data_IF_558861870751
#
_entry.id   IF_558861870751
#
_cell.length_a   1.000
_cell.length_b   1.000
_cell.length_c   1.000
_cell.angle_alpha   90.00
_cell.angle_beta   90.00
_cell.angle_gamma   90.00
#
_symmetry.space_group_name_H-M   'P 1'
#
loop_
_entity.id
_entity.type
_entity.pdbx_description
1 polymer ?
#
# COMPACT_ATOMS: atom_id res chain seq x y z
N UNK A 1 -50.89 -13.78 -16.41
CA UNK A 1 -49.08 -14.17 -16.76
C UNK A 1 -48.93 -12.86 -16.02
N UNK A 2 -48.27 -12.27 -15.05
CA UNK A 2 -47.64 -11.21 -14.41
C UNK A 2 -46.96 -11.26 -13.04
N UNK A 3 -46.87 -12.84 -12.20
CA UNK A 3 -46.08 -12.56 -10.99
C UNK A 3 -45.38 -13.66 -11.09
N UNK A 4 -45.37 -14.08 -12.06
CA UNK A 4 -43.68 -15.88 -11.67
C UNK A 4 -42.51 -14.70 -12.11
N UNK A 5 -42.44 -13.65 -13.27
CA UNK A 5 -41.20 -13.25 -13.75
C UNK A 5 -40.80 -12.36 -12.64
N UNK A 6 -40.84 -11.61 -11.37
CA UNK A 6 -40.56 -11.04 -10.71
C UNK A 6 -39.33 -11.54 -10.09
N UNK A 7 -39.55 -12.82 -9.80
CA UNK A 7 -38.50 -13.53 -8.49
C UNK A 7 -37.55 -14.25 -9.00
N UNK A 8 -37.71 -14.10 -10.65
CA UNK A 8 -36.91 -15.32 -11.38
C UNK A 8 -35.18 -14.25 -11.27
N UNK A 9 -35.65 -12.79 -11.37
CA UNK A 9 -34.81 -11.88 -11.18
C UNK A 9 -33.79 -11.45 -10.44
N UNK A 10 -34.94 -11.21 -8.71
CA UNK A 10 -34.27 -11.08 -7.39
C UNK A 10 -33.18 -12.60 -7.66
N UNK A 11 -33.76 -13.76 -7.48
CA UNK A 11 -32.56 -14.90 -7.63
C UNK A 11 -31.17 -14.20 -8.15
N UNK A 12 -31.17 -13.48 -9.15
CA UNK A 12 -29.81 -13.85 -9.31
C UNK A 12 -29.38 -12.49 -9.16
N UNK A 13 -30.13 -11.80 -8.83
CA UNK A 13 -28.74 -10.28 -8.00
C UNK A 13 -28.81 -11.00 -6.77
N UNK A 14 -28.71 -11.75 -6.01
CA UNK A 14 -28.18 -11.99 -5.16
C UNK A 14 -26.91 -12.95 -5.04
N UNK A 15 -26.58 -13.81 -6.05
CA UNK A 15 -25.80 -14.71 -6.35
C UNK A 15 -24.41 -13.71 -6.76
N UNK A 16 -24.71 -12.41 -7.61
CA UNK A 16 -23.42 -11.43 -7.80
C UNK A 16 -22.61 -10.95 -6.51
N UNK A 17 -23.97 -10.43 -5.50
CA UNK A 17 -23.45 -9.92 -4.40
C UNK A 17 -22.11 -10.48 -2.94
N UNK A 18 -22.39 -11.93 -4.05
CA UNK A 18 -21.41 -12.85 -2.70
C UNK A 18 -19.92 -12.64 -2.54
N UNK A 19 -19.49 -12.12 -3.91
CA UNK A 19 -18.31 -12.54 -4.68
C UNK A 19 -17.73 -10.79 -4.42
N UNK A 20 -18.30 -10.15 -3.98
CA UNK A 20 -17.91 -9.15 -3.53
C UNK A 20 -17.13 -8.60 -2.27
N UNK A 21 -17.03 -9.37 -1.41
CA UNK A 21 -16.97 -9.06 0.34
C UNK A 21 -16.22 -10.13 0.78
N UNK A 22 -15.31 -11.19 0.17
CA UNK A 22 -14.54 -12.03 0.76
C UNK A 22 -13.28 -11.66 1.26
N UNK A 23 -12.81 -12.10 2.60
CA UNK A 23 -11.48 -11.67 3.42
C UNK A 23 -10.72 -11.66 2.22
N UNK A 24 -10.47 -12.73 1.57
CA UNK A 24 -9.44 -13.37 0.72
C UNK A 24 -9.27 -12.17 -0.52
N UNK A 25 -10.29 -11.38 -0.93
CA UNK A 25 -10.72 -10.87 -1.99
C UNK A 25 -10.14 -9.43 -1.89
N UNK A 26 -10.64 -8.76 -0.45
CA UNK A 26 -9.98 -7.72 -0.13
C UNK A 26 -8.70 -7.67 -0.06
N UNK A 27 -7.80 -9.06 0.67
CA UNK A 27 -6.90 -9.07 0.97
C UNK A 27 -5.83 -9.20 -0.67
N UNK A 28 -6.37 -9.91 -1.31
CA UNK A 28 -5.88 -10.05 -2.91
C UNK A 28 -5.98 -8.50 -3.30
N UNK A 29 -6.58 -7.90 -3.51
CA UNK A 29 -6.80 -6.39 -3.77
C UNK A 29 -5.78 -5.83 -3.09
N UNK A 30 -5.88 -5.58 -1.41
CA UNK A 30 -4.47 -5.25 -0.70
C UNK A 30 -3.26 -5.41 -1.64
N UNK A 31 -3.04 -6.80 -1.68
CA UNK A 31 -1.56 -7.68 -1.79
C UNK A 31 -1.82 -6.77 -3.51
N UNK A 32 -2.15 -6.99 -4.15
CA UNK A 32 -2.12 -6.71 -5.34
C UNK A 32 -1.48 -4.78 -6.03
N UNK A 33 -2.70 -4.33 -4.84
CA UNK A 33 -2.36 -2.54 -5.37
C UNK A 33 -0.62 -2.42 -4.66
N UNK A 34 -0.25 -2.88 -4.05
CA UNK A 34 1.06 -2.67 -3.30
C UNK A 34 2.23 -3.25 -3.75
N UNK A 35 2.63 -4.21 -3.64
CA UNK A 35 3.68 -4.96 -4.46
C UNK A 35 3.68 -5.44 -5.56
N UNK A 36 4.71 -4.96 -6.51
CA UNK A 36 4.96 -5.42 -7.40
C UNK A 36 6.53 -6.41 -8.00
N UNK A 37 7.24 -5.80 -7.04
CA UNK A 37 8.39 -6.62 -7.07
C UNK A 37 9.82 -6.75 -5.57
N UNK A 38 10.34 -8.12 -5.29
CA UNK A 38 10.93 -8.17 -3.99
C UNK A 38 11.53 -6.34 -3.75
N UNK A 39 11.82 -5.81 -3.99
CA UNK A 39 12.42 -4.71 -4.20
C UNK A 39 11.50 -3.50 -2.88
N UNK A 40 10.60 -3.29 -4.12
CA UNK A 40 9.33 -3.02 -3.42
C UNK A 40 8.96 -3.67 -2.37
N UNK A 41 8.76 -4.83 -2.31
CA UNK A 41 7.88 -5.42 -0.28
C UNK A 41 9.33 -5.06 0.37
N UNK A 42 10.55 -5.31 0.43
CA UNK A 42 11.79 -4.49 1.10
C UNK A 42 11.75 -3.65 1.78
N UNK A 43 11.68 -2.48 0.63
CA UNK A 43 11.19 -1.17 1.17
C UNK A 43 9.89 -0.73 2.01
N UNK A 44 8.75 -1.80 1.56
CA UNK A 44 7.43 -1.55 2.40
C UNK A 44 7.63 -2.39 4.30
N UNK A 45 8.02 -3.08 4.10
CA UNK A 45 8.78 -4.50 5.16
C UNK A 45 9.82 -2.98 5.95
N UNK A 46 10.51 -2.34 5.51
CA UNK A 46 11.14 -0.85 6.02
C UNK A 46 10.43 -0.01 6.71
N UNK A 47 9.70 0.38 5.73
CA UNK A 47 8.62 1.70 5.94
C UNK A 47 7.99 1.20 7.33
N UNK A 48 7.45 0.13 7.23
CA UNK A 48 6.48 -0.53 8.58
C UNK A 48 6.91 -0.26 9.68
N UNK A 49 8.36 -0.67 9.98
CA UNK A 49 9.10 -0.68 10.75
C UNK A 49 9.11 0.90 12.00
N UNK A 50 8.79 1.80 11.29
CA UNK A 50 8.82 3.27 11.14
C UNK A 50 7.13 3.93 11.09
N UNK A 51 6.38 2.99 11.41
CA UNK A 51 4.71 2.74 11.62
C UNK A 51 4.32 3.84 10.15
N UNK A 52 5.22 3.49 9.42
CA UNK A 52 4.49 4.23 7.79
C UNK A 52 4.15 2.85 6.79
N UNK A 53 2.55 2.76 7.09
CA UNK A 53 1.90 1.79 6.45
C UNK A 53 1.74 1.47 5.25
N UNK A 54 2.30 0.56 4.32
CA UNK A 54 2.19 0.34 2.86
C UNK A 54 0.74 0.60 1.99
N UNK A 55 -0.15 1.04 2.92
CA UNK A 55 -1.75 1.04 2.69
C UNK A 55 -1.70 2.70 2.73
N UNK A 56 -0.61 3.72 2.92
CA UNK A 56 -0.85 4.97 3.25
C UNK A 56 -0.32 5.65 1.98
N UNK A 57 0.73 4.71 1.12
CA UNK A 57 2.28 5.07 0.52
C UNK A 57 0.86 4.94 -1.53
N UNK A 58 0.96 5.74 -2.12
CA UNK A 58 0.73 6.67 -3.15
C UNK A 58 1.36 5.82 -4.18
N UNK A 59 2.84 6.07 -4.39
CA UNK A 59 3.53 6.52 -5.18
C UNK A 59 4.53 5.58 -4.62
N UNK A 60 5.94 4.78 -5.12
CA UNK A 60 6.88 4.00 -4.43
C UNK A 60 8.15 3.69 -5.77
N UNK A 61 9.28 4.68 -5.58
CA UNK A 61 10.45 4.20 -6.61
C UNK A 61 11.42 3.69 -5.85
N UNK A 62 11.96 2.46 -6.49
CA UNK A 62 12.68 1.99 -5.77
C UNK A 62 14.22 1.94 -6.79
N UNK A 63 15.56 2.42 -5.98
CA UNK A 63 16.75 2.83 -6.74
C UNK A 63 17.76 1.20 -7.30
N UNK A 64 17.45 0.93 -8.38
CA UNK A 64 18.21 -0.62 -8.68
C UNK A 64 18.09 -1.61 -7.38
N UNK A 65 19.18 -1.48 -7.13
CA UNK A 65 19.62 -2.79 -5.72
C UNK A 65 20.47 -2.27 -4.89
N UNK A 66 19.96 -0.80 -4.32
CA UNK A 66 20.98 -0.05 -3.46
C UNK A 66 20.14 0.07 -1.92
N UNK A 67 19.01 -0.94 -2.10
CA UNK A 67 18.16 -0.36 -1.01
C UNK A 67 17.35 1.31 -0.51
N UNK A 68 18.19 1.71 -1.72
CA UNK A 68 17.54 3.35 -1.99
C UNK A 68 15.86 3.66 -2.18
N UNK A 69 15.27 4.20 -1.37
CA UNK A 69 13.86 4.20 -2.45
C UNK A 69 13.17 5.52 -1.81
N UNK A 70 12.20 6.29 -2.73
CA UNK A 70 10.89 7.02 -2.32
C UNK A 70 9.73 7.00 -2.28
N UNK A 71 9.10 6.86 -1.64
CA UNK A 71 7.94 6.72 -0.97
C UNK A 71 7.15 8.27 -0.60
N UNK A 72 5.95 8.14 -1.70
CA UNK A 72 4.88 9.23 -1.54
C UNK A 72 4.00 8.78 -0.63
N UNK A 73 3.44 9.41 0.31
CA UNK A 73 2.23 9.56 1.07
C UNK A 73 0.94 9.83 0.57
N UNK A 74 -0.48 9.01 0.96
CA UNK A 74 -1.77 10.07 0.57
C UNK A 74 -1.56 11.53 1.30
N UNK A 75 -1.34 11.71 1.88
CA UNK A 75 -1.08 13.08 2.91
C UNK A 75 -0.25 13.78 2.43
N UNK A 76 0.68 13.64 0.80
CA UNK A 76 1.79 14.59 0.36
C UNK A 76 2.82 14.59 0.91
N UNK A 77 2.95 13.79 2.25
CA UNK A 77 4.26 13.24 3.07
C UNK A 77 5.29 12.52 2.08
N UNK A 78 6.24 13.07 1.71
CA UNK A 78 7.80 12.13 0.52
C UNK A 78 8.89 11.80 1.60
N UNK A 79 9.11 10.29 1.81
CA UNK A 79 9.84 9.82 2.59
C UNK A 79 11.19 9.39 1.78
N UNK A 80 12.40 9.66 2.24
CA UNK A 80 13.58 8.85 1.39
C UNK A 80 13.99 8.12 2.36
N UNK A 81 14.56 7.08 1.86
CA UNK A 81 14.50 5.52 2.66
C UNK A 81 16.06 5.03 2.16
N UNK A 82 16.80 4.30 2.86
CA UNK A 82 17.63 3.71 2.74
C UNK A 82 17.96 2.24 3.69
N UNK A 83 17.43 1.21 3.37
CA UNK A 83 17.48 0.21 3.93
C UNK A 83 18.71 -0.12 4.36
N UNK A 84 19.77 0.00 4.08
CA UNK A 84 21.14 -0.52 4.26
C UNK A 84 21.85 -0.30 5.67
N UNK A 85 21.73 1.17 5.27
CA UNK A 85 22.27 1.89 6.51
C UNK A 85 21.05 2.53 7.73
N UNK A 86 19.94 2.11 7.28
CA UNK A 86 18.76 2.05 8.00
C UNK A 86 18.29 3.24 8.68
N UNK A 87 18.23 3.78 7.63
CA UNK A 87 17.89 5.79 7.36
C UNK A 87 16.28 5.79 6.59
N UNK A 88 15.37 6.71 7.38
CA UNK A 88 14.34 7.22 6.64
C UNK A 88 14.28 8.70 7.17
N UNK A 89 14.12 9.28 5.97
CA UNK A 89 13.65 10.93 6.06
C UNK A 89 12.30 11.23 5.35
N UNK A 90 11.57 12.18 5.68
CA UNK A 90 10.70 12.67 5.31
C UNK A 90 9.95 13.85 5.42
N UNK A 91 9.40 14.56 4.70
CA UNK A 91 8.56 15.79 4.58
C UNK A 91 7.91 15.96 4.33
N UNK A 92 7.27 16.80 4.29
CA UNK A 92 5.59 17.56 4.33
C UNK A 92 5.75 18.11 2.78
N UNK A 93 4.51 18.43 2.34
CA UNK A 93 3.95 18.94 0.76
C UNK A 93 4.75 20.34 0.46
N UNK A 94 4.99 20.75 1.55
CA UNK A 94 5.81 22.59 1.05
C UNK A 94 7.53 21.76 2.04
N UNK A 95 7.98 21.01 2.02
CA UNK A 95 9.78 20.88 2.40
C UNK A 95 9.83 20.90 3.55
N UNK A 96 9.40 20.91 4.34
CA UNK A 96 9.41 21.08 6.18
C UNK A 96 9.56 18.91 6.90
N UNK A 97 11.17 19.29 7.02
CA UNK A 97 11.20 17.80 7.43
C UNK A 97 10.47 17.18 8.38
N UNK A 98 9.38 16.21 8.82
CA UNK A 98 8.47 16.11 9.79
C UNK A 98 8.83 14.84 10.65
N UNK A 99 9.93 13.56 9.21
CA UNK A 99 10.19 12.92 10.25
C UNK A 99 12.24 12.47 10.00
N UNK A 100 12.29 11.94 10.98
CA UNK A 100 14.22 11.37 10.59
C UNK A 100 14.49 10.72 11.93
N UNK A 101 14.74 9.74 10.75
CA UNK A 101 15.44 8.00 12.00
C UNK A 101 16.69 7.65 11.01
N UNK A 102 17.59 7.65 11.39
CA UNK A 102 19.30 6.83 11.16
C UNK A 102 19.72 5.69 12.34
N UNK A 103 19.48 4.15 11.87
CA UNK A 103 20.12 3.33 12.62
C UNK A 103 21.54 4.07 12.55
N UNK A 104 22.40 4.07 13.56
CA UNK A 104 24.03 4.05 13.92
C UNK A 104 24.56 3.28 13.22
N UNK A 105 25.12 3.15 12.08
CA UNK A 105 26.01 2.08 11.53
C UNK A 105 27.41 1.98 12.22
N UNK A 106 27.36 1.16 13.59
CA UNK A 106 28.65 0.49 13.97
C UNK A 106 29.47 -0.22 13.16
#
# INVERSE_FOLDING_TARGET
>A
MKKTTLIIVSAFAISAAAFAASPLVEEYKRRRSVVHTEQMKEAYEFMKKFDRLPENITELEVFGRTGKFIAKSKNDEVCFGDILTVSLECYNSIGYRTFFEAGDSD
#
